data_IF_261062203799
#
_entry.id   IF_261062203799
#
_cell.length_a   1.000
_cell.length_b   1.000
_cell.length_c   1.000
_cell.angle_alpha   90.00
_cell.angle_beta   90.00
_cell.angle_gamma   90.00
#
_symmetry.space_group_name_H-M   'P 1'
#
loop_
_entity.id
_entity.type
_entity.pdbx_description
1 polymer ?
#
# COMPACT_ATOMS: atom_id res chain seq x y z
N UNK A 1 -6.87 24.33 5.76
CA UNK A 1 -6.94 23.85 6.88
C UNK A 1 -6.01 23.07 7.06
N UNK A 2 -5.16 22.60 8.17
CA UNK A 2 -4.26 21.21 8.24
C UNK A 2 -4.94 20.06 8.58
N UNK A 3 -5.09 19.17 7.61
CA UNK A 3 -6.01 17.73 7.80
C UNK A 3 -5.13 17.35 9.02
N UNK A 4 -5.92 16.49 10.03
CA UNK A 4 -5.75 16.06 11.39
C UNK A 4 -5.47 14.52 11.04
N UNK A 5 -4.16 14.68 11.07
CA UNK A 5 -3.37 12.89 11.08
C UNK A 5 -3.62 12.19 12.23
N UNK A 6 -5.29 11.32 12.15
CA UNK A 6 -5.49 10.38 13.13
C UNK A 6 -6.08 9.37 12.76
N UNK A 7 -5.82 7.52 13.27
CA UNK A 7 -6.48 6.77 12.79
C UNK A 7 -7.86 6.73 13.13
N UNK A 8 -8.51 6.10 12.40
CA UNK A 8 -10.28 5.79 12.73
C UNK A 8 -10.51 4.17 13.31
N UNK A 9 -9.17 3.49 13.67
CA UNK A 9 -9.43 2.39 14.78
C UNK A 9 -9.64 2.88 16.39
N UNK A 10 -10.52 2.85 16.85
CA UNK A 10 -10.60 2.92 18.34
C UNK A 10 -10.63 1.94 18.76
N UNK A 11 -9.52 1.87 19.93
CA UNK A 11 -9.04 0.78 20.74
C UNK A 11 -9.47 1.42 22.14
N UNK A 12 -9.12 0.50 23.30
CA UNK A 12 -8.99 0.81 24.94
C UNK A 12 -7.87 0.97 25.42
N UNK A 13 -7.43 2.10 25.96
CA UNK A 13 -6.15 2.28 26.26
C UNK A 13 -5.07 0.65 27.05
N UNK A 14 -5.87 0.41 27.92
CA UNK A 14 -5.66 -0.60 28.48
C UNK A 14 -6.70 -2.03 28.49
N UNK A 15 -5.83 -3.18 28.39
CA UNK A 15 -6.54 -4.65 27.66
C UNK A 15 -6.44 -5.16 28.97
N UNK A 16 -7.01 -6.65 28.87
CA UNK A 16 -7.06 -7.80 29.60
C UNK A 16 -6.42 -8.53 28.53
N UNK A 17 -5.14 -9.11 27.90
CA UNK A 17 -5.26 -9.79 27.06
C UNK A 17 -5.89 -11.57 27.10
N UNK A 18 -5.37 -11.60 28.66
CA UNK A 18 -5.81 -13.25 29.00
C UNK A 18 -7.75 -13.21 28.91
N UNK A 19 -8.44 -12.18 29.27
CA UNK A 19 -9.78 -12.05 28.96
C UNK A 19 -10.21 -12.20 27.44
N UNK A 20 -9.43 -11.40 26.27
CA UNK A 20 -9.86 -10.77 25.12
C UNK A 20 -9.56 -12.71 24.57
N UNK A 21 -8.42 -13.13 24.78
CA UNK A 21 -8.00 -14.63 24.59
C UNK A 21 -8.89 -15.86 24.73
N UNK A 22 -9.76 -15.44 25.87
CA UNK A 22 -10.78 -16.33 26.67
C UNK A 22 -11.99 -16.10 25.94
N UNK A 23 -12.04 -15.12 25.31
CA UNK A 23 -13.23 -14.63 24.42
C UNK A 23 -13.08 -15.25 23.23
N UNK A 24 -11.92 -15.11 22.59
CA UNK A 24 -11.91 -15.77 21.42
C UNK A 24 -11.72 -17.15 21.45
N UNK A 25 -11.61 -17.68 22.28
CA UNK A 25 -11.30 -19.12 22.65
C UNK A 25 -12.73 -19.86 22.53
N UNK A 26 -13.75 -19.30 23.18
CA UNK A 26 -15.35 -19.29 23.32
C UNK A 26 -15.99 -19.12 22.08
N UNK A 27 -15.19 -18.25 21.17
CA UNK A 27 -16.08 -17.60 19.99
C UNK A 27 -15.45 -18.20 18.45
N UNK A 28 -14.72 -19.22 18.92
CA UNK A 28 -14.05 -20.36 17.96
C UNK A 28 -13.66 -21.48 18.24
N UNK A 29 -14.58 -22.01 19.23
CA UNK A 29 -14.82 -23.23 19.88
C UNK A 29 -16.52 -23.83 18.98
N UNK A 30 -16.41 -24.72 19.13
CA UNK A 30 -17.42 -25.80 18.39
C UNK A 30 -17.86 -25.45 17.11
N UNK A 31 -19.10 -25.96 16.34
CA UNK A 31 -19.39 -25.98 15.27
C UNK A 31 -20.01 -25.07 14.48
N UNK A 32 -20.28 -23.99 15.48
CA UNK A 32 -20.60 -22.81 14.73
C UNK A 32 -18.93 -21.61 14.90
N UNK A 33 -19.12 -20.20 14.16
CA UNK A 33 -17.89 -19.55 14.34
C UNK A 33 -18.87 -18.09 15.02
N UNK A 34 -18.52 -17.62 16.31
CA UNK A 34 -19.22 -16.20 16.64
C UNK A 34 -18.29 -15.32 16.04
N UNK A 35 -18.61 -14.73 14.79
CA UNK A 35 -17.96 -14.06 13.66
C UNK A 35 -18.29 -12.23 14.82
N UNK A 36 -19.03 -12.25 15.39
CA UNK A 36 -19.98 -10.78 16.17
C UNK A 36 -18.76 -10.33 16.94
N UNK A 37 -18.28 -11.51 18.16
CA UNK A 37 -17.65 -11.75 19.00
C UNK A 37 -16.00 -11.88 18.72
N UNK A 38 -15.70 -12.00 17.33
CA UNK A 38 -14.40 -11.86 17.04
C UNK A 38 -14.28 -10.19 16.27
N UNK A 39 -15.16 -10.00 15.38
CA UNK A 39 -14.90 -8.36 15.25
C UNK A 39 -15.38 -7.82 16.87
N UNK A 40 -15.69 -7.39 17.75
CA UNK A 40 -15.71 -6.99 18.43
C UNK A 40 -14.48 -6.73 19.74
N UNK A 41 -13.40 -7.77 19.29
CA UNK A 41 -12.21 -7.90 20.03
C UNK A 41 -11.39 -7.46 18.62
N UNK A 42 -11.24 -8.40 17.79
CA UNK A 42 -9.88 -7.85 16.61
C UNK A 42 -10.05 -6.46 15.69
N UNK A 43 -11.26 -5.77 15.78
CA UNK A 43 -11.75 -4.50 15.17
C UNK A 43 -11.88 -3.47 16.38
N UNK A 44 -11.24 -3.96 17.75
CA UNK A 44 -11.24 -2.33 18.45
C UNK A 44 -9.95 -3.11 19.39
N UNK A 45 -9.04 -3.37 18.89
CA UNK A 45 -7.68 -3.79 19.37
C UNK A 45 -6.31 -3.18 18.20
N UNK A 46 -5.41 -1.99 18.85
CA UNK A 46 -4.56 -1.80 17.98
C UNK A 46 -3.42 -3.45 17.50
N UNK A 47 -2.71 -3.46 16.66
CA UNK A 47 -1.74 -4.30 16.58
C UNK A 47 -1.29 -4.66 17.41
N UNK A 48 -0.66 -3.92 18.53
CA UNK A 48 0.22 -4.14 19.61
C UNK A 48 -0.53 -4.90 20.76
N UNK A 49 -1.72 -4.41 20.66
CA UNK A 49 -2.90 -5.20 21.51
C UNK A 49 -3.15 -6.86 21.10
N UNK A 50 -3.06 -6.97 19.73
CA UNK A 50 -3.52 -8.11 18.94
C UNK A 50 -2.41 -9.04 18.84
N UNK A 51 -1.37 -8.58 19.07
CA UNK A 51 -0.22 -9.28 19.53
C UNK A 51 -0.12 -9.89 20.65
N UNK A 52 -0.30 -9.18 21.57
CA UNK A 52 -0.51 -9.48 23.39
C UNK A 52 -1.42 -10.50 23.66
N UNK A 53 -2.84 -10.23 22.65
CA UNK A 53 -3.58 -11.54 23.10
C UNK A 53 -3.38 -13.13 22.01
N UNK A 54 -2.87 -12.56 21.10
CA UNK A 54 -1.90 -13.72 20.25
C UNK A 54 -1.31 -14.44 21.06
N UNK A 55 -0.53 -14.09 21.60
CA UNK A 55 0.50 -14.78 22.91
C UNK A 55 0.20 -15.05 24.25
N UNK A 56 -1.25 -14.36 24.74
CA UNK A 56 -1.84 -15.03 25.74
C UNK A 56 -2.76 -15.91 25.77
N UNK A 57 -3.05 -15.96 24.32
CA UNK A 57 -4.02 -17.46 23.63
C UNK A 57 -3.20 -18.41 23.03
N UNK A 58 -1.58 -18.54 23.29
CA UNK A 58 -0.69 -19.62 22.92
C UNK A 58 -0.34 -20.37 24.13
N UNK A 59 -0.30 -19.35 25.26
CA UNK A 59 -0.04 -19.47 26.57
C UNK A 59 -0.91 -20.36 27.11
N UNK A 60 -2.21 -20.12 27.32
CA UNK A 60 -3.81 -20.70 27.80
C UNK A 60 -3.94 -21.95 26.96
N UNK A 61 -3.72 -22.25 25.63
CA UNK A 61 -4.59 -22.87 25.00
C UNK A 61 -3.43 -23.63 23.97
N UNK A 62 -2.28 -23.54 23.93
CA UNK A 62 -1.72 -23.96 23.10
C UNK A 62 -1.32 -24.00 21.78
N UNK A 63 -2.15 -23.25 21.19
CA UNK A 63 -2.44 -22.75 19.90
C UNK A 63 -2.08 -21.53 19.24
N UNK A 64 -1.88 -21.73 18.00
CA UNK A 64 -1.78 -19.99 17.42
C UNK A 64 -3.06 -19.53 17.43
N UNK A 65 -3.43 -18.26 17.92
CA UNK A 65 -4.45 -17.67 17.69
C UNK A 65 -4.97 -17.29 16.10
N UNK A 66 -3.87 -16.99 15.00
CA UNK A 66 -4.05 -16.94 13.74
C UNK A 66 -4.08 -18.17 13.02
N UNK A 67 -4.20 -19.10 13.28
CA UNK A 67 -4.38 -20.09 12.40
C UNK A 67 -5.76 -20.84 13.03
N UNK A 68 -6.11 -20.09 14.25
CA UNK A 68 -7.17 -20.77 14.94
C UNK A 68 -8.37 -20.23 14.46
N UNK A 69 -7.88 -18.70 14.04
CA UNK A 69 -9.10 -17.92 13.23
C UNK A 69 -8.87 -18.34 11.82
N UNK A 70 -8.35 -18.74 10.91
CA UNK A 70 -8.13 -19.49 9.35
C UNK A 70 -9.02 -20.57 9.41
N UNK A 71 -8.82 -21.13 10.83
CA UNK A 71 -9.66 -22.70 10.52
C UNK A 71 -11.09 -22.12 10.67
N UNK A 72 -11.31 -20.82 11.47
CA UNK A 72 -12.89 -21.08 11.86
C UNK A 72 -13.68 -20.02 10.79
N UNK A 73 -12.67 -19.08 9.97
CA UNK A 73 -13.15 -18.23 9.07
C UNK A 73 -12.79 -18.24 7.65
N UNK A 74 -13.38 -17.71 6.60
CA UNK A 74 -13.50 -18.23 4.99
C UNK A 74 -13.41 -17.08 4.20
N UNK A 75 -12.43 -17.18 2.92
CA UNK A 75 -12.82 -15.99 1.91
C UNK A 75 -12.36 -14.56 2.40
N UNK A 76 -12.61 -13.70 1.93
CA UNK A 76 -12.05 -12.09 2.30
C UNK A 76 -12.25 -11.70 3.64
N UNK A 77 -12.88 -12.24 4.50
CA UNK A 77 -13.08 -12.17 5.75
C UNK A 77 -12.10 -12.65 6.59
N UNK A 78 -11.50 -13.90 6.25
CA UNK A 78 -10.39 -14.72 6.94
C UNK A 78 -9.02 -13.92 6.42
N UNK A 79 -9.27 -13.35 5.35
CA UNK A 79 -8.09 -12.52 4.54
C UNK A 79 -7.86 -11.26 5.77
N UNK A 80 -8.86 -10.82 6.11
CA UNK A 80 -8.90 -9.24 6.78
C UNK A 80 -8.78 -9.88 8.20
N UNK A 81 -8.89 -11.02 8.63
CA UNK A 81 -8.76 -11.32 9.77
C UNK A 81 -7.38 -11.63 9.94
N UNK A 82 -6.59 -12.21 9.20
CA UNK A 82 -5.03 -12.68 9.11
C UNK A 82 -4.22 -11.19 8.98
N UNK A 83 -4.52 -10.71 8.20
CA UNK A 83 -3.65 -9.61 7.95
C UNK A 83 -3.81 -8.18 9.02
N UNK A 84 -5.35 -8.28 9.68
CA UNK A 84 -4.79 -7.22 10.97
C UNK A 84 -3.82 -7.57 12.39
N UNK A 85 -3.49 -8.74 12.09
CA UNK A 85 -2.06 -9.51 12.94
C UNK A 85 -0.70 -9.47 12.26
N UNK A 86 -0.62 -9.11 11.05
CA UNK A 86 0.36 -8.69 10.26
C UNK A 86 1.10 -6.92 10.29
N UNK A 87 2.86 -6.89 10.48
CA UNK A 87 2.87 -5.24 10.65
C UNK A 87 2.68 -4.94 9.03
N UNK A 88 2.73 -3.72 8.97
CA UNK A 88 2.47 -2.95 8.18
C UNK A 88 3.83 -3.88 6.97
N UNK A 89 4.74 -3.68 6.83
CA UNK A 89 5.65 -4.05 6.16
C UNK A 89 5.25 -5.56 5.90
N UNK A 90 5.05 -6.75 6.80
CA UNK A 90 4.88 -8.25 6.42
C UNK A 90 2.82 -7.86 5.72
N UNK A 91 2.29 -6.93 5.70
CA UNK A 91 1.22 -6.90 4.96
C UNK A 91 1.66 -6.80 3.29
N UNK A 92 2.11 -5.68 3.34
CA UNK A 92 3.44 -5.64 1.85
C UNK A 92 3.71 -6.88 1.18
N UNK A 93 4.45 -7.52 2.06
CA UNK A 93 5.22 -8.72 1.68
C UNK A 93 4.30 -9.80 1.14
N UNK A 94 3.35 -9.60 2.07
CA UNK A 94 2.59 -10.94 1.87
C UNK A 94 2.02 -11.14 0.66
N UNK A 95 1.24 -9.68 0.86
CA UNK A 95 0.39 -9.39 -0.07
C UNK A 95 1.11 -9.64 -2.17
N UNK A 96 2.50 -8.60 -2.31
CA UNK A 96 3.20 -9.26 -2.93
C UNK A 96 3.55 -11.10 -3.05
N UNK A 97 3.62 -11.13 -2.38
CA UNK A 97 3.99 -13.09 -2.53
C UNK A 97 2.45 -14.07 -3.29
N UNK A 98 1.72 -13.40 -2.38
CA UNK A 98 0.44 -13.74 -2.70
C UNK A 98 -0.05 -13.15 -4.28
N UNK A 99 -0.10 -12.33 -4.71
CA UNK A 99 0.33 -11.35 -6.04
C UNK A 99 0.61 -11.95 -7.26
N UNK A 100 1.77 -12.86 -6.63
CA UNK A 100 3.14 -13.47 -7.49
C UNK A 100 2.70 -15.00 -7.46
N UNK A 101 1.61 -15.77 -6.64
CA UNK A 101 1.76 -17.42 -6.20
C UNK A 101 0.80 -17.53 -7.81
N UNK A 102 -0.48 -16.40 -8.14
CA UNK A 102 -1.18 -16.72 -8.75
C UNK A 102 -1.05 -17.23 -10.29
N UNK A 103 -2.04 -17.36 -11.19
CA UNK A 103 -1.93 -17.66 -12.21
C UNK A 103 -2.26 -16.17 -13.06
N UNK A 104 -1.05 -15.76 -14.03
CA UNK A 104 -0.83 -14.26 -14.41
C UNK A 104 -0.53 -13.52 -13.44
N UNK A 105 -0.27 -12.24 -13.94
CA UNK A 105 1.03 -11.48 -13.03
C UNK A 105 -0.17 -10.52 -12.81
N UNK A 106 -0.33 -10.26 -11.19
CA UNK A 106 -0.98 -9.34 -10.85
C UNK A 106 -0.64 -7.85 -10.42
N UNK A 107 -0.35 -7.48 -11.38
CA UNK A 107 0.24 -6.26 -12.35
C UNK A 107 0.09 -4.91 -10.70
N UNK A 108 -1.26 -5.27 -10.94
CA UNK A 108 -2.17 -3.88 -9.58
C UNK A 108 -1.21 -3.59 -8.41
N UNK A 109 -0.90 -5.23 -7.82
CA UNK A 109 -0.44 -5.34 -6.42
C UNK A 109 1.53 -4.73 -6.58
N UNK A 110 1.81 -5.25 -7.57
CA UNK A 110 3.35 -4.70 -7.68
C UNK A 110 3.21 -3.45 -7.55
N UNK A 111 2.49 -2.00 -8.81
CA UNK A 111 2.39 -1.24 -8.43
C UNK A 111 2.12 -0.42 -7.25
N UNK A 112 1.08 -0.97 -6.66
CA UNK A 112 0.76 -0.38 -5.61
C UNK A 112 1.51 -0.64 -4.41
N UNK A 113 2.16 -1.56 -4.37
CA UNK A 113 3.53 -1.19 -3.07
C UNK A 113 4.74 -0.82 -3.70
N UNK A 114 5.22 -1.64 -4.71
CA UNK A 114 6.59 -1.58 -5.25
C UNK A 114 7.10 0.02 -5.61
N UNK A 115 6.11 0.64 -6.41
CA UNK A 115 6.00 1.98 -6.37
C UNK A 115 5.82 3.14 -5.85
N UNK A 116 5.24 2.86 -4.81
CA UNK A 116 5.16 3.83 -3.04
C UNK A 116 6.19 3.78 -2.22
N UNK A 117 7.26 2.43 -2.09
CA UNK A 117 7.89 2.32 -1.03
C UNK A 117 9.14 3.63 -1.38
N UNK A 118 9.91 3.98 -0.24
CA UNK A 118 11.38 4.69 0.05
C UNK A 118 12.58 3.49 0.15
N UNK A 119 13.64 4.27 -0.19
CA UNK A 119 14.39 3.03 0.04
C UNK A 119 14.70 2.14 1.50
N UNK A 120 14.21 2.89 2.40
CA UNK A 120 14.08 1.91 3.97
C UNK A 120 13.02 0.80 3.83
N UNK A 121 11.68 1.59 3.64
CA UNK A 121 10.62 0.33 3.21
C UNK A 121 10.88 -0.70 1.78
N UNK A 122 11.60 -0.29 1.20
CA UNK A 122 12.21 -1.69 0.34
C UNK A 122 12.83 -2.46 0.55
N UNK A 123 13.91 -1.80 1.42
CA UNK A 123 14.73 -2.35 2.48
C UNK A 123 13.88 -3.73 3.35
N UNK A 124 13.10 -2.86 4.06
CA UNK A 124 12.49 -3.48 5.11
C UNK A 124 11.74 -4.80 4.81
N UNK A 125 11.11 -4.33 2.97
CA UNK A 125 9.98 -5.11 2.57
C UNK A 125 11.01 -6.34 2.13
N UNK A 126 12.29 -6.25 1.57
CA UNK A 126 12.63 -7.39 1.14
C UNK A 126 12.37 -8.31 2.07
N UNK A 127 13.19 -8.39 3.23
CA UNK A 127 14.04 -8.71 4.46
C UNK A 127 12.44 -9.41 5.01
N UNK A 128 10.97 -8.76 4.91
CA UNK A 128 9.65 -9.27 5.27
C UNK A 128 9.15 -10.30 4.01
N UNK A 129 9.45 -9.95 3.05
CA UNK A 129 9.44 -10.92 1.95
C UNK A 129 10.24 -12.40 2.11
N UNK A 130 10.87 -12.48 2.30
CA UNK A 130 12.23 -13.38 3.54
C UNK A 130 11.25 -14.73 3.88
N UNK A 131 11.08 -13.67 5.05
CA UNK A 131 10.19 -14.25 6.22
C UNK A 131 8.80 -15.26 5.36
N UNK A 132 8.30 -14.48 5.01
CA UNK A 132 6.83 -14.85 4.24
C UNK A 132 7.26 -16.19 3.47
N UNK A 133 8.02 -15.99 2.59
CA UNK A 133 8.38 -17.44 1.75
C UNK A 133 9.01 -18.12 2.42
N UNK A 134 10.14 -18.33 3.72
CA UNK A 134 10.18 -19.34 4.93
C UNK A 134 8.75 -19.99 5.47
N UNK A 135 7.74 -18.95 5.38
CA UNK A 135 6.64 -19.45 6.64
C UNK A 135 5.75 -20.17 5.58
N UNK A 136 5.81 -19.93 4.38
CA UNK A 136 4.31 -20.34 3.14
C UNK A 136 5.01 -20.96 2.28
N UNK A 137 6.64 -21.31 1.66
CA UNK A 137 6.66 -22.16 1.03
C UNK A 137 8.24 -22.26 1.22
N UNK A 138 8.57 -23.33 2.61
CA UNK A 138 9.93 -23.22 3.39
C UNK A 138 10.45 -23.95 2.22
N UNK A 139 10.38 -25.13 1.36
CA UNK A 139 11.02 -25.91 0.71
C UNK A 139 11.84 -25.26 -0.62
N UNK A 140 11.43 -24.22 -0.80
CA UNK A 140 11.53 -22.83 -2.24
C UNK A 140 12.21 -21.64 -1.92
N UNK A 141 11.94 -21.30 -0.15
CA UNK A 141 12.65 -19.77 0.47
C UNK A 141 14.13 -19.54 0.00
N UNK A 142 15.22 -20.43 -0.05
CA UNK A 142 15.86 -20.55 -0.39
C UNK A 142 16.52 -20.01 -1.61
N UNK A 143 15.50 -20.66 -2.50
CA UNK A 143 15.82 -20.04 -4.03
C UNK A 143 15.39 -19.12 -4.90
N UNK A 144 14.28 -18.33 -4.05
CA UNK A 144 13.69 -16.92 -3.98
C UNK A 144 14.12 -15.91 -3.18
N UNK A 145 13.84 -14.81 -3.90
CA UNK A 145 13.79 -13.66 -3.89
C UNK A 145 12.79 -12.96 -3.59
N UNK A 146 12.39 -11.26 -3.58
CA UNK A 146 11.66 -10.33 -3.73
C UNK A 146 11.81 -9.71 -5.62
N UNK A 147 13.11 -9.57 -5.68
CA UNK A 147 13.89 -9.22 -7.14
C UNK A 147 13.79 -10.89 -8.00
N UNK A 148 13.86 -11.74 -7.42
CA UNK A 148 13.78 -13.00 -8.62
C UNK A 148 12.84 -12.83 -9.01
N UNK A 149 11.71 -13.13 -7.92
CA UNK A 149 10.25 -13.27 -7.96
C UNK A 149 9.58 -12.38 -8.56
N UNK A 150 9.50 -10.83 -8.83
CA UNK A 150 9.22 -9.85 -9.70
C UNK A 150 9.52 -9.76 -10.97
N UNK A 151 11.34 -10.43 -10.91
CA UNK A 151 11.41 -10.60 -12.48
C UNK A 151 11.02 -11.47 -13.56
N UNK A 152 10.66 -12.29 -12.70
CA UNK A 152 9.52 -13.38 -13.59
C UNK A 152 8.09 -13.06 -13.67
N UNK A 153 8.28 -12.01 -12.97
CA UNK A 153 6.42 -11.44 -13.66
C UNK A 153 6.25 -10.56 -14.51
N UNK A 154 7.34 -9.70 -14.60
CA UNK A 154 7.62 -8.72 -15.39
C UNK A 154 8.33 -9.08 -16.44
N UNK A 155 7.89 -8.12 -17.48
CA UNK A 155 8.52 -7.91 -19.16
C UNK A 155 9.13 -6.83 -19.23
N UNK A 156 10.51 -6.07 -19.74
CA UNK A 156 11.02 -5.27 -20.09
C UNK A 156 9.80 -4.71 -21.08
N UNK A 157 9.51 -3.03 -20.61
CA UNK A 157 10.27 -1.98 -20.05
C UNK A 157 9.38 -1.79 -18.50
N UNK A 158 8.74 -2.94 -18.47
CA UNK A 158 7.93 -2.56 -16.95
C UNK A 158 9.15 -3.51 -16.37
N UNK A 159 9.40 -4.48 -16.29
CA UNK A 159 10.22 -5.48 -15.57
C UNK A 159 11.25 -3.90 -14.60
N UNK A 160 11.73 -3.35 -15.54
CA UNK A 160 13.12 -2.87 -16.11
C UNK A 160 12.49 -1.50 -14.50
N UNK A 161 11.09 -1.13 -14.55
CA UNK A 161 11.03 -0.26 -13.50
C UNK A 161 11.06 -0.30 -12.00
N UNK A 162 10.17 -1.63 -11.96
CA UNK A 162 9.93 -2.53 -10.65
C UNK A 162 11.71 -2.74 -10.04
N UNK A 163 12.71 -3.44 -11.11
CA UNK A 163 13.82 -4.21 -10.57
C UNK A 163 14.83 -2.38 -9.97
N UNK A 164 14.36 -1.66 -10.50
CA UNK A 164 15.68 -0.19 -10.03
C UNK A 164 15.00 0.45 -9.34
N UNK A 165 13.39 0.19 -8.94
CA UNK A 165 12.86 0.36 -7.48
C UNK A 165 13.19 -0.27 -6.38
N UNK A 166 13.27 -1.56 -6.73
CA UNK A 166 13.52 -2.89 -5.96
C UNK A 166 14.72 -2.22 -5.43
N UNK A 167 16.20 -1.36 -5.98
CA UNK A 167 17.77 -1.37 -5.95
C UNK A 167 17.31 -0.73 -4.27
N UNK A 168 16.48 0.18 -4.06
CA UNK A 168 16.07 1.18 -2.97
C UNK A 168 17.25 2.08 -3.17
N UNK A 169 17.60 2.68 -4.42
CA UNK A 169 19.51 3.81 -4.16
C UNK A 169 18.03 4.96 -5.13
N UNK A 170 16.98 5.48 -4.53
CA UNK A 170 16.75 6.67 -4.96
C UNK A 170 17.19 7.89 -4.30
N UNK A 171 17.26 8.68 -4.63
CA UNK A 171 18.02 10.11 -4.40
C UNK A 171 17.23 10.41 -3.47
N UNK A 172 17.67 10.81 -2.20
CA UNK A 172 16.74 11.10 -1.12
C UNK A 172 17.28 12.00 -0.44
N UNK A 173 16.53 13.34 0.13
CA UNK A 173 17.43 14.71 0.81
C UNK A 173 17.11 14.40 2.36
N UNK A 174 18.50 14.74 2.64
CA UNK A 174 18.61 14.43 4.29
C UNK A 174 17.91 15.46 4.85
N UNK A 175 17.24 14.61 6.28
CA UNK A 175 16.24 15.30 6.67
C UNK A 175 16.85 16.82 7.31
N UNK A 176 18.18 17.37 8.45
CA UNK A 176 17.87 18.77 8.46
C UNK A 176 17.85 19.40 6.82
N UNK A 177 18.13 19.04 6.28
CA UNK A 177 17.98 19.92 4.51
C UNK A 177 16.36 20.02 4.35
N UNK A 178 16.20 19.44 4.55
CA UNK A 178 14.28 19.20 4.12
C UNK A 178 13.56 20.38 5.32
N UNK A 179 14.03 20.13 6.69
CA UNK A 179 14.08 21.22 7.67
C UNK A 179 14.22 22.39 7.55
N UNK A 180 15.13 22.50 7.24
CA UNK A 180 15.46 23.80 6.58
C UNK A 180 14.88 24.65 5.79
N UNK A 181 14.54 23.65 4.81
CA UNK A 181 13.61 24.14 3.34
C UNK A 181 12.66 24.72 3.87
N UNK A 182 11.72 24.25 4.67
CA UNK A 182 10.59 23.75 5.09
C UNK A 182 10.36 25.02 6.57
N UNK A 183 11.59 25.27 6.90
CA UNK A 183 11.67 26.67 8.15
C UNK A 183 11.90 27.86 6.97
N UNK A 184 12.44 28.09 6.10
CA UNK A 184 12.66 28.85 5.32
C UNK A 184 11.61 29.45 3.92
N UNK A 185 10.26 28.56 4.15
CA UNK A 185 10.19 28.51 2.84
C UNK A 185 10.27 28.28 1.78
N UNK A 186 11.41 27.91 1.61
CA UNK A 186 11.98 28.15 0.40
C UNK A 186 12.60 26.16 -0.13
N UNK A 187 11.74 26.29 -0.66
CA UNK A 187 12.01 24.45 -1.22
C UNK A 187 13.37 24.55 -2.34
N UNK A 188 13.39 25.37 -2.75
CA UNK A 188 14.55 25.54 -4.02
C UNK A 188 16.11 24.99 -3.62
N UNK A 189 16.02 25.16 -2.22
CA UNK A 189 17.11 24.39 -1.33
C UNK A 189 17.37 23.05 -2.08
N UNK A 190 16.12 22.34 -1.81
CA UNK A 190 16.56 20.26 -2.18
C UNK A 190 16.05 20.02 -3.81
N UNK A 191 16.10 21.64 -4.46
CA UNK A 191 15.92 21.33 -5.93
C UNK A 191 17.41 21.82 -6.78
N UNK A 192 17.77 20.81 -7.53
CA UNK A 192 18.85 21.44 -8.68
C UNK A 192 17.67 21.85 -10.29
N UNK A 193 17.42 23.27 -10.06
CA UNK A 193 16.68 23.66 -11.37
C UNK A 193 17.55 23.51 -12.44
N UNK A 194 18.47 23.66 -12.99
CA UNK A 194 19.10 23.25 -14.09
C UNK A 194 18.84 21.75 -14.22
N UNK A 195 18.99 21.02 -13.69
CA UNK A 195 18.90 18.73 -13.80
C UNK A 195 17.06 18.99 -13.72
N UNK A 196 16.59 19.81 -13.26
CA UNK A 196 14.85 19.97 -13.85
C UNK A 196 14.91 20.22 -15.09
N UNK A 197 15.50 21.49 -15.41
CA UNK A 197 15.35 21.50 -17.30
C UNK A 197 16.12 20.72 -17.87
N UNK A 198 16.63 20.04 -17.83
CA UNK A 198 17.32 19.03 -18.33
C UNK A 198 16.52 18.01 -18.58
N UNK A 199 15.97 17.17 -17.27
CA UNK A 199 15.02 15.78 -17.01
C UNK A 199 13.63 16.22 -17.79
N UNK A 200 13.46 17.21 -17.95
CA UNK A 200 11.92 17.63 -18.35
C UNK A 200 12.18 18.03 -19.84
N UNK A 201 13.44 18.42 -20.30
CA UNK A 201 13.74 18.38 -21.77
C UNK A 201 14.33 16.96 -22.45
N UNK A 202 14.33 16.11 -22.16
CA UNK A 202 14.35 14.42 -21.77
C UNK A 202 13.25 13.77 -22.03
N UNK A 203 12.46 14.33 -21.49
CA UNK A 203 11.06 13.65 -21.33
C UNK A 203 10.56 14.03 -22.43
N UNK A 204 10.69 15.09 -22.81
CA UNK A 204 9.91 15.76 -23.87
C UNK A 204 10.21 14.74 -25.09
N UNK A 205 11.20 15.15 -25.31
CA UNK A 205 12.39 14.37 -26.07
C UNK A 205 11.69 12.64 -26.51
N UNK A 206 11.56 12.09 -25.29
CA UNK A 206 11.39 10.75 -25.62
C UNK A 206 9.64 10.58 -25.57
N UNK A 207 9.44 11.54 -25.87
CA UNK A 207 8.00 11.41 -26.08
C UNK A 207 7.12 12.22 -27.59
N UNK A 208 8.95 12.46 -28.14
CA UNK A 208 8.14 13.31 -29.17
C UNK A 208 8.29 12.70 -30.22
N UNK A 209 6.94 13.29 -31.57
CA UNK A 209 6.56 12.36 -32.94
C UNK A 209 5.71 11.49 -32.70
N UNK A 210 4.82 10.79 -33.76
CA UNK A 210 3.79 9.89 -33.16
C UNK A 210 3.79 8.58 -32.82
N UNK A 211 5.34 8.14 -32.55
CA UNK A 211 5.40 6.75 -32.02
C UNK A 211 5.19 6.35 -31.36
N UNK A 212 5.72 5.50 -29.86
CA UNK A 212 5.16 4.98 -28.71
C UNK A 212 5.60 5.59 -27.68
N UNK A 213 6.76 6.53 -28.32
CA UNK A 213 7.74 7.29 -27.21
C UNK A 213 8.82 6.04 -26.75
N UNK A 214 9.93 6.70 -26.09
CA UNK A 214 10.93 5.71 -25.03
C UNK A 214 10.45 6.07 -23.93
N UNK A 215 10.55 4.65 -23.01
CA UNK A 215 10.32 4.70 -21.81
C UNK A 215 11.32 4.75 -20.85
N UNK A 216 12.75 4.39 -21.39
CA UNK A 216 14.01 4.97 -20.41
C UNK A 216 13.94 5.58 -19.75
N UNK A 217 13.59 7.03 -20.39
CA UNK A 217 14.44 8.48 -19.69
C UNK A 217 13.27 8.56 -18.82
N UNK A 218 11.59 7.76 -18.90
CA UNK A 218 10.47 8.23 -17.65
C UNK A 218 10.93 7.42 -16.53
N UNK A 219 11.74 6.18 -16.50
CA UNK A 219 11.86 4.94 -15.87
C UNK A 219 13.01 5.24 -15.10
N UNK A 220 14.42 5.64 -15.70
CA UNK A 220 15.25 6.24 -15.16
C UNK A 220 14.53 7.76 -14.09
N UNK A 221 14.70 8.36 -14.83
CA UNK A 221 14.23 9.80 -13.72
C UNK A 221 13.35 9.75 -12.97
N UNK A 222 12.29 9.00 -12.57
CA UNK A 222 11.15 8.47 -11.81
C UNK A 222 11.67 7.99 -10.80
N UNK A 223 12.64 6.71 -10.89
CA UNK A 223 13.07 5.81 -10.33
C UNK A 223 14.07 6.29 -9.19
N UNK A 224 14.84 7.81 -10.21
CA UNK A 224 16.09 8.01 -9.04
C UNK A 224 16.00 9.32 -8.81
N UNK A 225 15.46 10.41 -9.54
CA UNK A 225 15.20 11.53 -8.67
C UNK A 225 14.37 11.78 -7.08
N UNK A 226 14.13 12.44 -6.49
CA UNK A 226 14.36 12.84 -4.84
C UNK A 226 12.75 13.42 -5.47
N UNK A 227 11.98 13.24 -4.28
CA UNK A 227 10.55 13.46 -4.16
C UNK A 227 10.13 15.29 -4.58
N UNK A 228 11.45 16.02 -4.25
CA UNK A 228 11.41 17.48 -4.47
C UNK A 228 11.53 18.02 -5.80
N UNK A 229 12.52 17.09 -6.34
CA UNK A 229 12.72 17.22 -8.02
C UNK A 229 12.04 16.55 -8.64
N UNK A 230 11.30 15.54 -8.03
CA UNK A 230 10.47 14.87 -9.10
C UNK A 230 9.02 15.78 -9.37
N UNK A 231 8.37 16.61 -8.29
CA UNK A 231 7.42 17.71 -8.29
C UNK A 231 8.01 18.52 -8.58
N UNK A 232 9.45 19.46 -8.99
CA UNK A 232 9.75 20.43 -9.66
C UNK A 232 9.65 19.83 -11.02
N UNK A 233 9.89 18.65 -11.56
CA UNK A 233 9.15 18.14 -12.65
C UNK A 233 8.12 18.56 -13.19
N UNK A 234 7.14 17.97 -12.27
CA UNK A 234 5.73 17.94 -12.61
C UNK A 234 5.01 19.06 -12.57
N UNK A 235 5.92 20.55 -12.18
CA UNK A 235 5.18 21.97 -11.66
C UNK A 235 5.54 22.47 -13.29
N UNK A 236 7.20 22.23 -13.58
CA UNK A 236 8.14 22.60 -14.82
C UNK A 236 7.49 22.06 -16.17
N UNK A 237 6.75 21.01 -16.11
CA UNK A 237 6.31 19.46 -17.26
C UNK A 237 5.32 20.78 -17.55
N UNK A 238 3.90 20.86 -16.72
CA UNK A 238 2.61 21.46 -16.73
C UNK A 238 2.73 22.69 -17.35
N UNK A 239 3.57 23.83 -16.60
CA UNK A 239 3.99 24.97 -17.50
C UNK A 239 4.27 25.18 -18.89
N UNK A 240 5.11 24.28 -18.91
CA UNK A 240 5.81 24.20 -20.54
C UNK A 240 4.86 23.85 -21.64
N UNK A 241 4.76 22.64 -21.17
CA UNK A 241 3.44 21.95 -22.17
C UNK A 241 2.43 21.75 -21.94
N UNK A 242 1.76 22.71 -21.49
CA UNK A 242 0.12 22.98 -20.90
C UNK A 242 -0.83 21.49 -20.37
N UNK A 243 0.10 20.49 -20.49
CA UNK A 243 -0.46 19.28 -19.97
C UNK A 243 0.07 18.77 -18.57
N UNK A 244 -0.66 17.74 -18.20
CA UNK A 244 0.17 16.78 -16.86
C UNK A 244 0.80 15.59 -17.29
N UNK A 245 1.83 15.41 -16.40
CA UNK A 245 2.82 13.97 -17.16
C UNK A 245 2.12 12.85 -16.85
N UNK A 246 1.24 13.15 -15.81
CA UNK A 246 0.15 11.59 -15.89
C UNK A 246 -0.88 11.11 -17.53
N UNK A 247 -0.85 12.52 -18.21
CA UNK A 247 -1.91 12.69 -19.05
C UNK A 247 -1.08 12.35 -20.12
N UNK A 248 0.19 12.52 -20.10
CA UNK A 248 1.02 12.34 -21.58
C UNK A 248 1.78 10.63 -21.40
N UNK A 249 1.57 10.50 -19.94
CA UNK A 249 1.98 8.99 -19.98
C UNK A 249 0.95 8.19 -19.96
N UNK A 250 -0.11 8.72 -20.07
CA UNK A 250 -1.51 7.80 -20.77
C UNK A 250 -1.56 7.78 -22.10
N UNK A 251 -1.11 8.47 -22.43
CA UNK A 251 -1.15 8.51 -24.36
C UNK A 251 -0.42 7.96 -24.59
N UNK A 252 0.92 7.52 -23.72
CA UNK A 252 2.26 6.93 -24.78
C UNK A 252 2.39 5.71 -24.35
N UNK A 253 2.37 5.01 -22.95
CA UNK A 253 2.51 4.04 -22.21
C UNK A 253 1.56 2.97 -22.15
N UNK A 254 1.15 1.99 -22.22
CA UNK A 254 0.36 1.16 -22.07
C UNK A 254 0.45 0.40 -20.84
N UNK A 255 -0.70 -0.27 -19.77
CA UNK A 255 -0.64 -0.80 -19.13
C UNK A 255 0.72 -2.59 -19.14
N UNK A 256 1.27 -2.75 -17.97
CA UNK A 256 1.51 -2.49 -17.00
C UNK A 256 2.17 -1.32 -16.44
N UNK A 257 3.49 -0.86 -17.62
CA UNK A 257 4.00 0.52 -17.01
C UNK A 257 3.36 1.42 -17.14
N UNK A 258 2.35 2.01 -18.02
CA UNK A 258 2.05 3.50 -17.48
C UNK A 258 1.48 3.38 -16.18
N UNK A 259 0.18 2.77 -15.88
CA UNK A 259 0.09 2.38 -14.11
C UNK A 259 1.18 3.36 -13.18
N UNK A 260 2.25 2.08 -13.27
CA UNK A 260 3.39 1.82 -12.71
C UNK A 260 4.19 3.47 -12.82
N UNK A 261 4.48 3.70 -13.71
CA UNK A 261 4.78 5.29 -13.39
C UNK A 261 4.42 5.98 -13.20
N UNK A 262 3.09 6.08 -13.62
CA UNK A 262 1.97 7.41 -12.81
C UNK A 262 1.67 7.02 -11.44
N UNK A 263 1.91 5.68 -10.80
CA UNK A 263 1.62 5.24 -9.14
C UNK A 263 2.95 5.56 -8.59
N UNK A 264 4.58 5.75 -9.38
CA UNK A 264 5.72 6.45 -8.98
C UNK A 264 5.44 7.02 -8.65
N UNK A 265 5.03 8.35 -9.72
CA UNK A 265 5.43 10.07 -9.01
C UNK A 265 3.77 9.95 -8.38
N UNK A 266 3.21 9.92 -8.30
CA UNK A 266 1.72 10.02 -7.46
C UNK A 266 2.35 9.71 -5.93
N UNK A 267 3.03 8.58 -5.88
CA UNK A 267 3.64 8.20 -4.45
C UNK A 267 4.36 9.42 -3.95
N UNK A 268 5.28 9.67 -4.55
CA UNK A 268 5.90 11.04 -4.89
C UNK A 268 5.83 12.37 -4.02
N UNK A 269 4.46 12.92 -5.16
CA UNK A 269 3.89 13.95 -5.03
C UNK A 269 2.81 14.73 -4.27
N UNK A 270 1.76 13.39 -4.10
CA UNK A 270 0.91 13.00 -3.64
C UNK A 270 0.49 11.66 -3.18
N UNK A 271 0.90 11.80 -2.21
CA UNK A 271 0.46 9.98 -1.76
C UNK A 271 -0.75 9.55 -1.07
N UNK A 272 -1.50 10.80 -0.31
CA UNK A 272 -2.61 11.03 0.00
C UNK A 272 -3.47 10.53 -1.07
N UNK A 273 -3.53 11.49 -1.98
CA UNK A 273 -4.57 11.51 -3.03
C UNK A 273 -4.60 10.09 -4.03
N UNK A 274 -2.94 9.44 -4.02
CA UNK A 274 -3.34 8.43 -4.68
C UNK A 274 -3.78 7.19 -4.19
N UNK A 275 -3.67 7.21 -2.74
CA UNK A 275 -4.46 6.19 -1.88
C UNK A 275 -5.57 6.47 -2.01
N UNK A 276 -6.67 7.82 -2.04
CA UNK A 276 -7.95 7.84 -2.13
C UNK A 276 -8.52 7.12 -3.38
N UNK A 277 -7.33 7.64 -4.53
CA UNK A 277 -7.69 7.21 -5.92
C UNK A 277 -8.04 5.56 -5.55
N UNK A 278 -7.03 4.97 -5.23
CA UNK A 278 -6.50 3.25 -4.68
C UNK A 278 -7.86 2.72 -4.26
N UNK A 279 -8.53 3.18 -3.13
CA UNK A 279 -9.59 3.59 -2.27
C UNK A 279 -10.61 3.21 -3.24
N UNK A 280 -10.61 4.41 -4.07
CA UNK A 280 -12.37 4.06 -5.32
C UNK A 280 -11.65 3.11 -5.94
N UNK A 281 -10.96 2.89 -6.47
CA UNK A 281 -10.73 1.73 -7.87
C UNK A 281 -10.75 0.23 -7.20
N UNK A 282 -10.62 0.31 -5.83
CA UNK A 282 -10.62 -1.07 -5.42
C UNK A 282 -12.15 -1.70 -5.17
N UNK A 283 -12.87 -0.40 -4.83
CA UNK A 283 -14.36 -1.14 -5.43
C UNK A 283 -15.32 -0.16 -6.39
N UNK A 284 -14.93 -0.09 -7.74
CA UNK A 284 -15.40 0.49 -8.54
C UNK A 284 -15.19 -0.69 -9.62
N UNK A 285 -16.22 -0.60 -10.14
CA UNK A 285 -16.25 -1.92 -11.22
C UNK A 285 -17.31 -3.00 -10.90
N UNK A 286 -17.40 -3.72 -11.68
CA UNK A 286 -17.73 -5.54 -11.42
C UNK A 286 -17.19 -6.05 -10.02
N UNK A 287 -17.73 -5.76 -8.74
CA UNK A 287 -16.73 -6.63 -7.71
C UNK A 287 -16.06 -5.65 -6.92
N UNK A 288 -15.65 -6.37 -6.07
CA UNK A 288 -14.33 -5.29 -5.26
C UNK A 288 -12.98 -6.39 -5.43
N UNK A 289 -12.13 -5.30 -5.33
CA UNK A 289 -10.74 -5.96 -5.52
C UNK A 289 -10.28 -5.66 -3.84
N UNK A 290 -10.74 -6.76 -3.18
CA UNK A 290 -11.09 -7.05 -1.86
C UNK A 290 -9.47 -7.03 -1.33
N UNK A 291 -8.53 -7.74 -1.75
CA UNK A 291 -6.92 -7.61 -1.05
C UNK A 291 -6.22 -6.30 -1.40
N UNK A 292 -6.50 -5.19 -2.09
CA UNK A 292 -6.41 -4.29 -2.13
C UNK A 292 -7.25 -3.19 -0.64
N UNK A 293 -8.72 -3.32 -1.18
CA UNK A 293 -9.36 -2.54 0.20
C UNK A 293 -8.85 -3.13 1.73
N UNK A 294 -9.00 -4.25 1.72
CA UNK A 294 -8.26 -5.01 2.70
C UNK A 294 -6.73 -4.36 3.43
N UNK A 295 -5.64 -4.57 2.45
CA UNK A 295 -4.46 -3.88 2.47
C UNK A 295 -4.37 -2.53 2.75
N UNK A 296 -5.51 -1.64 1.61
CA UNK A 296 -5.25 -0.28 2.33
C UNK A 296 -6.14 0.38 3.60
N UNK A 297 -7.16 -0.56 4.03
CA UNK A 297 -8.04 -0.60 5.08
C UNK A 297 -6.89 -0.65 6.44
N UNK A 298 -6.11 -1.49 6.12
CA UNK A 298 -5.24 -2.22 7.50
C UNK A 298 -4.06 -1.27 7.98
N UNK A 299 -3.54 -1.08 6.61
CA UNK A 299 -2.34 -0.41 6.73
C UNK A 299 -2.67 1.07 7.22
N UNK A 300 -3.88 1.58 6.89
CA UNK A 300 -4.09 3.17 7.22
C UNK A 300 -4.99 3.60 8.71
N UNK A 301 -5.94 2.51 9.02
CA UNK A 301 -7.17 2.61 9.92
C UNK A 301 -6.16 3.08 11.28
N UNK A 302 -5.21 2.53 11.67
CA UNK A 302 -4.01 3.14 12.52
C UNK A 302 -3.83 4.38 12.65
N UNK A 303 -3.50 4.68 11.35
CA UNK A 303 -2.88 6.13 11.12
C UNK A 303 -2.93 7.68 10.52
N UNK A 304 -4.04 7.08 9.33
CA UNK A 304 -4.48 8.25 9.04
C UNK A 304 -5.54 8.28 8.04
N UNK A 305 -5.92 7.21 8.29
CA UNK A 305 -7.54 7.17 7.59
C UNK A 305 -8.78 8.17 7.40
N UNK A 306 -8.32 8.47 8.81
CA UNK A 306 -9.43 10.24 8.49
C UNK A 306 -9.35 10.79 8.08
N UNK A 307 -8.09 11.03 7.59
CA UNK A 307 -8.03 12.42 6.38
C UNK A 307 -8.27 11.78 5.41
N UNK A 308 -8.06 10.37 4.88
CA UNK A 308 -8.39 10.03 3.59
C UNK A 308 -10.18 9.74 3.67
N UNK A 309 -10.68 9.45 4.26
CA UNK A 309 -12.06 9.77 4.06
C UNK A 309 -12.88 10.61 3.90
N UNK A 310 -12.06 11.99 4.61
CA UNK A 310 -12.61 13.31 4.03
C UNK A 310 -12.19 13.57 2.94
N UNK A 311 -10.94 13.40 2.35
CA UNK A 311 -10.59 13.50 0.83
C UNK A 311 -11.75 12.61 0.16
N UNK A 312 -11.89 11.36 0.63
CA UNK A 312 -12.63 10.55 -0.57
C UNK A 312 -13.94 11.19 -0.75
N UNK A 313 -14.80 11.23 0.59
CA UNK A 313 -15.95 12.44 0.26
C UNK A 313 -15.98 13.54 -0.72
N UNK A 314 -15.10 14.39 -0.28
CA UNK A 314 -14.81 15.45 -1.38
C UNK A 314 -14.51 15.26 -2.67
N UNK A 315 -13.92 14.34 -3.05
CA UNK A 315 -13.52 13.90 -4.56
C UNK A 315 -14.90 12.65 -5.17
N UNK A 316 -14.95 12.07 -4.58
CA UNK A 316 -16.23 10.91 -5.27
C UNK A 316 -17.75 11.34 -4.97
N UNK A 317 -18.11 12.73 -3.54
CA UNK A 317 -19.12 13.06 -3.58
C UNK A 317 -20.09 11.63 -2.54
N UNK A 318 -19.29 10.86 -2.00
CA UNK A 318 -19.99 9.18 -1.55
C UNK A 318 -19.03 9.56 -0.32
N UNK A 319 -19.49 8.75 1.05
CA UNK A 319 -18.35 8.76 1.66
C UNK A 319 -17.53 7.42 2.04
N UNK A 320 -16.89 7.51 2.28
CA UNK A 320 -16.07 5.58 2.82
C UNK A 320 -16.92 4.75 2.82
N UNK A 321 -16.89 4.98 3.91
CA UNK A 321 -18.00 3.81 4.55
C UNK A 321 -19.21 3.35 3.78
N UNK A 322 -19.57 4.53 3.06
CA UNK A 322 -21.02 3.89 2.23
C UNK A 322 -20.79 3.16 0.82
N UNK A 323 -19.41 3.78 0.41
CA UNK A 323 -18.51 2.97 -0.39
C UNK A 323 -18.41 1.73 0.00
N UNK A 324 -17.70 1.12 0.52
CA UNK A 324 -17.45 -0.03 1.71
C UNK A 324 -19.07 -0.51 1.65
N UNK A 325 -19.80 0.23 2.16
CA UNK A 325 -20.92 -0.75 2.61
C UNK A 325 -21.82 -1.72 1.50
N UNK A 326 -21.56 -0.77 0.59
CA UNK A 326 -22.30 -1.04 -1.23
C UNK A 326 -21.63 -2.42 -1.62
N UNK A 327 -20.49 -2.53 -1.70
CA UNK A 327 -19.94 -2.99 -2.56
C UNK A 327 -19.28 -4.46 -1.43
N UNK A 328 -19.64 -4.44 -0.39
CA UNK A 328 -18.90 -5.40 0.37
C UNK A 328 -20.40 -6.27 1.72
N UNK A 329 -20.10 -6.95 1.73
CA UNK A 329 -21.36 -8.15 2.22
C UNK A 329 -20.69 -8.89 4.06
N UNK A 330 -21.39 -9.56 4.37
CA UNK A 330 -21.44 -10.21 5.74
C UNK A 330 -20.13 -9.74 7.05
N UNK A 331 -19.66 -10.91 7.47
CA UNK A 331 -18.57 -10.36 8.70
C UNK A 331 -17.88 -9.56 7.72
N UNK A 332 -16.98 -9.49 6.72
CA UNK A 332 -16.33 -9.02 6.46
C UNK A 332 -16.32 -7.51 6.10
N UNK A 333 -18.00 -7.18 5.66
CA UNK A 333 -18.17 -5.90 5.62
C UNK A 333 -18.22 -5.02 6.86
N UNK A 334 -18.75 -6.04 8.15
CA UNK A 334 -18.91 -5.42 10.05
C UNK A 334 -17.54 -4.96 10.02
N UNK A 335 -16.51 -6.19 9.97
CA UNK A 335 -15.48 -5.67 10.16
C UNK A 335 -14.78 -4.76 9.70
N UNK A 336 -14.73 -4.62 8.26
CA UNK A 336 -14.54 -3.32 7.53
C UNK A 336 -14.85 -2.14 8.05
N UNK A 337 -16.87 -1.75 8.22
CA UNK A 337 -17.13 -0.74 8.63
C UNK A 337 -16.21 -0.48 10.61
N UNK A 338 -16.13 -1.44 10.90
CA UNK A 338 -15.55 -0.88 12.50
C UNK A 338 -14.26 -0.57 12.00
N UNK A 339 -13.39 -1.03 11.37
CA UNK A 339 -12.14 -0.35 11.25
C UNK A 339 -12.13 0.62 10.41
N UNK A 340 -12.94 1.55 9.84
CA UNK A 340 -13.07 2.59 8.80
C UNK A 340 -14.03 3.96 9.08
N UNK A 341 -15.12 3.05 10.44
CA UNK A 341 -16.59 4.17 10.76
C UNK A 341 -15.88 5.41 11.64
N UNK A 342 -14.91 4.80 12.25
CA UNK A 342 -14.30 6.16 13.69
C UNK A 342 -13.47 7.13 13.49
#
# INVERSE_FOLDING_TARGET
MALTVRGTLTYPTNINPDADADALYRATKGANTDEDAINAIIGHRSLKQRAEIREAYYRKYGKDLVEVLKGSTKGSYDSLCQTLFRSHIKILAYDLYKGMKGVGTNSTVLNEIICCCNNTEIYMLKKAYDEVLREYEPKKASQRSLEIDVAKEAKPPYETLLTRLLRGQRQEDAPEKIEQAQRSGNINLLVDQRMVGQDVRELQNAIAGSGKGDPEPFIRIFSDRSKYHVKAIWETWKKEMGRTLVASICEKFSDPLRTGLNTTIMALINLRLLLVCQFHESMYGLGTNDDSLIRLVCLRCEIDLYAIKQLYQEYFGKSLPEAIRSDTSGDYRKLLLILVEG
#
